data_IF_269928269103
#
_entry.id   IF_269928269103
#
_cell.length_a   1.000
_cell.length_b   1.000
_cell.length_c   1.000
_cell.angle_alpha   90.00
_cell.angle_beta   90.00
_cell.angle_gamma   90.00
#
_symmetry.space_group_name_H-M   'P 1'
#
loop_
_entity.id
_entity.type
_entity.pdbx_description
1 polymer ?
#
# COMPACT_ATOMS: atom_id res chain seq x y z
N UNK A 1 -8.28 2.01 17.76
CA UNK A 1 -7.23 1.00 16.77
C UNK A 1 -8.23 0.57 15.63
N UNK A 2 -8.67 0.46 14.76
CA UNK A 2 -8.93 -0.71 13.77
C UNK A 2 -8.30 -1.12 12.37
N UNK A 3 -7.04 -1.85 13.11
CA UNK A 3 -5.86 -2.33 11.77
C UNK A 3 -7.14 -3.22 10.57
N UNK A 4 -7.77 -4.15 10.95
CA UNK A 4 -8.61 -4.44 9.92
C UNK A 4 -8.98 -3.84 9.04
N UNK A 5 -10.23 -3.00 9.74
CA UNK A 5 -10.82 -1.89 8.59
C UNK A 5 -9.48 -1.18 7.72
N UNK A 6 -8.57 -0.67 8.26
CA UNK A 6 -7.73 0.38 7.28
C UNK A 6 -6.94 -0.72 6.09
N UNK A 7 -6.51 -2.01 6.78
CA UNK A 7 -6.31 -2.92 5.68
C UNK A 7 -6.85 -3.49 4.68
N UNK A 8 -8.32 -3.33 4.86
CA UNK A 8 -9.44 -3.97 3.93
C UNK A 8 -9.87 -2.94 3.09
N UNK A 9 -9.80 -1.43 3.35
CA UNK A 9 -9.82 -0.33 2.65
C UNK A 9 -8.88 0.15 1.87
N UNK A 10 -7.27 -0.31 2.05
CA UNK A 10 -6.70 -0.29 1.28
C UNK A 10 -6.21 -1.54 0.31
N UNK A 11 -5.94 -2.28 0.63
CA UNK A 11 -5.98 -3.52 -0.16
C UNK A 11 -7.03 -3.97 -1.02
N UNK A 12 -8.28 -3.62 -1.14
CA UNK A 12 -9.46 -3.56 -1.46
C UNK A 12 -9.43 -2.13 -2.53
N UNK A 13 -8.74 -1.18 -2.15
CA UNK A 13 -9.14 -0.20 -3.99
C UNK A 13 -7.84 -0.56 -4.29
N UNK A 14 -6.94 -1.15 -4.00
CA UNK A 14 -5.52 -1.39 -5.50
C UNK A 14 -6.16 -2.47 -6.04
N UNK A 15 -7.18 -3.82 -4.84
CA UNK A 15 -7.42 -4.97 -5.80
C UNK A 15 -8.61 -4.69 -6.73
N UNK A 16 -9.73 -3.78 -6.70
CA UNK A 16 -10.68 -3.77 -7.29
C UNK A 16 -10.23 -2.42 -8.32
N UNK A 17 -8.56 -1.59 -8.11
CA UNK A 17 -8.14 -1.02 -9.44
C UNK A 17 -7.23 -1.54 -10.39
N UNK A 18 -6.81 -2.85 -10.03
CA UNK A 18 -5.30 -3.06 -10.60
C UNK A 18 -5.85 -3.76 -11.81
N UNK A 19 -5.35 -3.16 -13.34
CA UNK A 19 -5.61 -3.51 -14.15
C UNK A 19 -4.99 -4.47 -15.12
N UNK A 20 -3.93 -4.84 -14.18
CA UNK A 20 -2.47 -5.69 -15.00
C UNK A 20 -2.75 -7.65 -14.68
N UNK A 21 -2.18 -8.23 -15.44
CA UNK A 21 -2.62 -9.56 -15.22
C UNK A 21 -1.53 -10.23 -14.20
N UNK A 22 -0.68 -9.59 -13.25
CA UNK A 22 -0.06 -9.96 -12.32
C UNK A 22 -0.27 -10.42 -10.94
N UNK A 23 -0.61 -11.49 -10.16
CA UNK A 23 -1.14 -11.98 -9.09
C UNK A 23 -0.39 -10.93 -8.14
N UNK A 24 -1.75 -11.17 -6.89
CA UNK A 24 -1.72 -10.06 -6.44
C UNK A 24 -1.41 -11.22 -4.66
N UNK A 25 -0.28 -10.71 -3.80
CA UNK A 25 -0.03 -11.65 -2.70
C UNK A 25 0.17 -10.71 -1.37
N UNK A 26 -1.49 -11.10 -0.53
CA UNK A 26 -1.35 -10.66 0.36
C UNK A 26 -0.30 -10.81 1.64
N UNK A 27 -0.47 -10.33 2.89
CA UNK A 27 0.49 -10.15 3.98
C UNK A 27 -0.15 -11.55 4.44
N UNK A 28 1.02 -12.62 4.21
CA UNK A 28 0.93 -13.87 5.24
C UNK A 28 0.86 -15.13 3.85
N UNK A 29 0.30 -14.53 2.58
CA UNK A 29 -0.10 -15.26 1.44
C UNK A 29 1.40 -15.84 1.03
N UNK A 30 1.81 -16.85 0.10
CA UNK A 30 2.71 -17.69 -0.39
C UNK A 30 2.42 -17.54 -1.89
N UNK A 31 3.53 -16.98 -2.54
CA UNK A 31 3.70 -17.20 -3.89
C UNK A 31 4.42 -17.91 -4.38
N UNK A 32 3.58 -19.24 -5.06
CA UNK A 32 3.95 -20.35 -5.66
C UNK A 32 4.17 -20.75 -7.37
N UNK A 33 4.16 -19.13 -7.60
CA UNK A 33 3.97 -19.57 -9.33
C UNK A 33 4.98 -18.36 -9.83
N UNK A 34 6.82 -19.49 -9.87
CA UNK A 34 7.79 -18.85 -10.21
C UNK A 34 7.89 -18.08 -11.16
N UNK A 35 7.19 -17.98 -12.30
CA UNK A 35 7.81 -17.38 -13.55
C UNK A 35 6.79 -16.30 -14.15
N UNK A 36 5.33 -15.99 -13.16
CA UNK A 36 4.95 -15.29 -13.28
C UNK A 36 5.28 -13.75 -12.73
N UNK A 37 4.40 -12.50 -13.47
CA UNK A 37 4.62 -11.44 -12.30
C UNK A 37 3.87 -11.62 -11.24
N UNK A 38 3.97 -10.71 -10.05
CA UNK A 38 3.63 -10.26 -9.32
C UNK A 38 3.60 -9.33 -8.21
N UNK A 39 2.78 -9.14 -7.55
CA UNK A 39 2.57 -7.98 -6.45
C UNK A 39 2.67 -8.30 -4.96
N UNK A 40 3.06 -7.90 -4.44
CA UNK A 40 3.27 -8.08 -2.47
C UNK A 40 2.70 -6.63 -2.48
N UNK A 41 1.97 -7.37 -1.24
CA UNK A 41 1.33 -6.42 -0.28
C UNK A 41 1.43 -6.15 1.02
N UNK A 42 1.84 -5.24 1.63
CA UNK A 42 2.02 -5.06 3.18
C UNK A 42 1.74 -3.83 3.74
N UNK A 43 1.68 -3.61 5.21
CA UNK A 43 1.11 -2.80 5.67
C UNK A 43 1.77 -2.16 6.99
N UNK A 44 2.22 -1.48 7.40
CA UNK A 44 2.60 -1.21 9.06
C UNK A 44 1.86 0.25 9.47
N UNK A 45 1.23 0.21 10.80
CA UNK A 45 1.10 0.99 10.93
C UNK A 45 1.93 1.36 12.65
N UNK A 46 1.93 2.52 12.98
CA UNK A 46 2.88 3.45 13.89
C UNK A 46 2.24 3.76 15.17
N UNK A 47 3.03 3.63 16.13
CA UNK A 47 1.83 4.44 17.57
C UNK A 47 1.25 5.49 17.05
N UNK A 48 -0.38 5.21 17.71
CA UNK A 48 -0.86 6.45 17.86
C UNK A 48 -0.43 8.04 18.83
N UNK A 49 -0.84 9.06 18.45
CA UNK A 49 -1.35 10.32 19.78
C UNK A 49 -2.52 10.74 19.47
N UNK A 50 -3.00 11.17 20.19
CA UNK A 50 -4.41 12.30 20.45
C UNK A 50 -3.64 13.70 20.34
N UNK A 51 -3.96 14.33 19.14
CA UNK A 51 -4.10 15.16 18.46
C UNK A 51 -5.16 16.69 19.14
N UNK A 52 -6.40 15.88 19.71
CA UNK A 52 -7.32 17.25 20.33
C UNK A 52 -7.76 16.79 21.86
N UNK A 53 -7.96 18.21 22.19
CA UNK A 53 -8.30 18.16 23.43
C UNK A 53 -9.70 18.66 23.76
N UNK A 54 -10.22 16.92 24.08
CA UNK A 54 -11.67 16.83 24.18
C UNK A 54 -12.22 16.15 25.54
N UNK A 55 -13.72 15.96 25.58
CA UNK A 55 -13.68 14.97 26.18
C UNK A 55 -13.66 13.65 25.64
N UNK A 56 -13.97 12.26 26.83
CA UNK A 56 -13.84 11.41 25.97
C UNK A 56 -14.99 10.77 25.13
N UNK A 57 -15.03 10.49 23.49
CA UNK A 57 -15.90 9.98 22.61
C UNK A 57 -15.47 11.00 21.46
N UNK A 58 -14.73 12.27 21.41
CA UNK A 58 -14.55 13.13 20.38
C UNK A 58 -13.35 13.57 20.70
N UNK A 59 -12.46 13.16 20.99
CA UNK A 59 -10.81 13.18 20.87
C UNK A 59 -10.68 12.60 19.70
N UNK A 60 -9.74 13.25 18.95
CA UNK A 60 -8.98 12.58 18.05
C UNK A 60 -7.87 12.41 17.94
N UNK A 61 -7.24 10.90 17.60
CA UNK A 61 -5.62 10.32 17.38
C UNK A 61 -5.64 10.25 16.05
N UNK A 62 -4.39 10.28 16.31
CA UNK A 62 -3.57 10.03 14.46
C UNK A 62 -2.57 9.06 14.34
N UNK A 63 -2.66 7.99 13.55
CA UNK A 63 -1.80 6.59 13.64
C UNK A 63 -1.75 7.26 12.24
N UNK A 64 0.35 7.01 12.42
CA UNK A 64 0.83 7.02 11.09
C UNK A 64 1.06 5.67 10.68
N UNK A 65 1.39 5.44 9.25
CA UNK A 65 1.65 4.06 8.60
C UNK A 65 1.98 4.21 6.98
N UNK A 66 2.51 2.91 6.76
CA UNK A 66 3.19 3.06 5.54
C UNK A 66 2.21 2.10 4.91
N UNK A 67 2.11 2.03 3.44
CA UNK A 67 1.63 0.96 2.69
C UNK A 67 3.01 0.55 1.66
N UNK A 68 3.15 -0.88 1.68
CA UNK A 68 4.12 -0.95 0.99
C UNK A 68 3.53 -1.88 -0.68
N UNK A 69 4.07 -1.42 -1.74
CA UNK A 69 3.72 -1.96 -2.56
C UNK A 69 4.52 -2.05 -3.77
N UNK A 70 4.96 -3.80 -3.44
CA UNK A 70 5.98 -4.43 -4.20
C UNK A 70 6.06 -4.91 -5.70
N UNK A 71 6.36 -4.53 -6.81
CA UNK A 71 5.88 -5.33 -7.59
C UNK A 71 6.99 -5.62 -8.47
N UNK A 72 6.92 -7.30 -8.96
CA UNK A 72 8.07 -7.94 -9.25
C UNK A 72 7.40 -8.31 -10.96
N UNK A 73 8.69 -7.83 -12.12
CA UNK A 73 8.06 -8.85 -13.28
C UNK A 73 9.61 -9.06 -14.02
N UNK A 74 9.38 -10.12 -14.66
CA UNK A 74 9.70 -10.59 -14.88
C UNK A 74 11.11 -10.18 -16.32
N UNK A 75 12.50 -10.82 -15.63
CA UNK A 75 13.57 -9.66 -16.57
C UNK A 75 13.22 -9.56 -18.10
N UNK A 76 12.95 -11.21 -18.56
CA UNK A 76 12.51 -11.43 -19.95
C UNK A 76 11.51 -10.26 -20.57
N UNK A 77 10.81 -9.60 -19.82
CA UNK A 77 9.61 -8.52 -20.00
C UNK A 77 10.36 -7.51 -20.11
N UNK A 78 11.61 -6.83 -19.74
CA UNK A 78 11.79 -5.54 -19.88
C UNK A 78 11.70 -4.69 -18.32
N UNK A 79 12.18 -3.47 -17.85
CA UNK A 79 12.13 -3.15 -16.57
C UNK A 79 10.93 -2.16 -17.30
N UNK A 80 10.05 -1.66 -18.41
CA UNK A 80 9.00 -0.66 -18.64
C UNK A 80 7.85 -1.02 -17.93
N UNK A 81 7.68 -2.08 -17.82
CA UNK A 81 6.56 -3.05 -17.68
C UNK A 81 6.48 -3.01 -15.80
N UNK A 82 7.46 -2.99 -15.43
CA UNK A 82 7.57 -2.92 -13.79
C UNK A 82 7.32 -1.58 -13.34
N UNK A 83 8.00 -0.85 -14.12
CA UNK A 83 8.04 1.03 -14.20
C UNK A 83 6.14 1.40 -14.26
N UNK A 84 5.71 0.62 -15.55
CA UNK A 84 4.40 0.95 -15.52
C UNK A 84 3.35 0.71 -14.54
N UNK A 85 3.93 -0.21 -14.19
CA UNK A 85 2.98 -1.21 -13.04
C UNK A 85 3.11 -0.30 -11.90
N UNK A 86 4.36 -0.14 -11.20
CA UNK A 86 4.39 0.78 -9.70
C UNK A 86 4.04 2.51 -9.89
N UNK A 87 3.79 2.42 -11.57
CA UNK A 87 3.16 3.98 -11.11
C UNK A 87 1.62 3.84 -10.99
N UNK A 88 1.66 3.03 -11.70
CA UNK A 88 0.09 2.85 -11.72
C UNK A 88 -0.47 2.89 -10.18
N UNK A 89 0.38 2.05 -9.47
CA UNK A 89 0.02 1.76 -8.14
C UNK A 89 0.08 3.19 -7.38
N UNK A 90 1.02 4.02 -7.56
CA UNK A 90 1.41 4.74 -6.88
C UNK A 90 0.10 6.06 -7.57
N UNK A 91 -0.28 5.92 -8.60
CA UNK A 91 -1.53 7.15 -8.68
C UNK A 91 -3.11 6.82 -8.20
N UNK A 92 -2.86 5.30 -7.66
CA UNK A 92 -3.89 4.81 -7.31
C UNK A 92 -4.38 5.52 -5.63
N UNK A 93 -3.00 5.86 -5.15
CA UNK A 93 -3.06 6.52 -3.79
C UNK A 93 -2.74 7.72 -3.40
N UNK A 94 -1.89 8.47 -4.21
CA UNK A 94 -1.71 9.91 -4.21
C UNK A 94 -2.29 10.70 -3.98
N UNK A 95 -2.29 11.37 -2.58
CA UNK A 95 -3.12 12.15 -2.44
C UNK A 95 -4.41 12.05 -2.36
N UNK A 96 -5.15 10.35 -2.26
CA UNK A 96 -6.39 10.31 -1.98
C UNK A 96 -6.71 10.26 -0.41
N UNK A 97 -7.72 10.40 -0.28
CA UNK A 97 -8.61 10.48 1.31
C UNK A 97 -9.76 9.92 1.35
N UNK A 98 -9.67 8.75 2.21
CA UNK A 98 -10.71 7.54 2.17
C UNK A 98 -11.42 8.15 3.39
N UNK A 99 -12.54 8.49 3.80
CA UNK A 99 -13.89 8.96 4.62
C UNK A 99 -14.02 8.09 5.83
N UNK A 100 -14.13 6.90 5.17
CA UNK A 100 -14.53 5.91 6.22
C UNK A 100 -14.16 4.27 5.92
N UNK A 101 -12.96 3.95 6.68
CA UNK A 101 -12.25 4.28 7.81
C UNK A 101 -11.22 5.82 7.09
N UNK A 102 -10.51 6.83 8.14
CA UNK A 102 -10.61 8.08 7.58
C UNK A 102 -9.15 8.04 7.59
N UNK A 103 -8.74 7.70 6.33
CA UNK A 103 -7.33 7.46 6.06
C UNK A 103 -6.92 8.89 4.26
N UNK A 104 -5.56 9.55 5.41
CA UNK A 104 -5.50 10.22 4.30
C UNK A 104 -3.64 10.09 3.90
N UNK A 105 -3.40 9.10 2.47
CA UNK A 105 -2.09 9.61 2.26
C UNK A 105 -1.03 10.66 1.71
N UNK A 106 -0.28 10.69 2.32
CA UNK A 106 0.90 12.17 2.18
C UNK A 106 1.71 11.80 1.78
N UNK A 107 2.59 11.11 1.79
CA UNK A 107 3.93 11.10 0.52
C UNK A 107 4.04 9.77 -0.45
N UNK A 108 4.88 9.49 -1.07
CA UNK A 108 5.26 8.57 -2.00
C UNK A 108 6.40 8.17 -1.85
N UNK A 109 7.33 7.38 -2.20
CA UNK A 109 8.63 7.02 -2.99
C UNK A 109 8.44 5.46 -3.56
N UNK A 110 9.24 5.72 -4.24
CA UNK A 110 9.90 4.41 -5.01
C UNK A 110 11.12 4.07 -5.30
N UNK A 111 11.99 2.57 -4.88
CA UNK A 111 13.12 2.43 -5.62
C UNK A 111 12.56 1.02 -6.31
N UNK A 112 13.78 0.95 -7.31
CA UNK A 112 14.26 -0.30 -8.33
C UNK A 112 15.08 -1.04 -7.63
N UNK A 113 14.58 -2.45 -8.05
CA UNK A 113 15.77 -3.64 -7.63
C UNK A 113 16.20 -4.53 -8.88
N UNK A 114 17.29 -5.26 -9.03
CA UNK A 114 17.25 -6.36 -10.39
C UNK A 114 17.73 -7.22 -9.37
N UNK A 115 17.05 -8.82 -9.43
CA UNK A 115 17.59 -9.55 -8.96
C UNK A 115 17.86 -10.54 -10.54
N UNK A 116 18.29 -12.40 -9.98
CA UNK A 116 18.64 -13.15 -11.02
C UNK A 116 17.44 -13.24 -11.93
N UNK A 117 16.39 -13.22 -11.31
CA UNK A 117 14.63 -13.61 -12.34
C UNK A 117 13.76 -12.43 -12.55
N UNK A 118 13.70 -11.20 -11.77
CA UNK A 118 12.69 -10.23 -12.03
C UNK A 118 13.49 -8.87 -11.84
N UNK A 119 12.88 -7.60 -12.24
CA UNK A 119 12.69 -6.63 -12.00
C UNK A 119 11.69 -5.91 -10.89
N UNK A 120 12.39 -5.26 -9.49
CA UNK A 120 11.43 -5.26 -9.19
C UNK A 120 11.51 -3.65 -8.49
N UNK A 121 9.85 -3.11 -8.04
CA UNK A 121 10.06 -1.82 -7.80
C UNK A 121 9.04 -1.56 -6.23
N UNK A 122 9.51 -1.08 -5.08
CA UNK A 122 9.10 -1.17 -3.99
C UNK A 122 8.31 0.84 -4.37
N UNK A 123 6.82 0.54 -4.17
CA UNK A 123 6.17 1.57 -3.73
C UNK A 123 6.05 1.79 -2.43
N UNK A 124 6.63 2.42 -1.27
CA UNK A 124 6.49 3.12 -0.15
C UNK A 124 5.25 4.58 -0.01
N UNK A 125 4.06 3.97 0.33
CA UNK A 125 3.15 5.22 0.30
C UNK A 125 2.87 5.05 1.89
N UNK A 126 3.37 6.64 2.52
CA UNK A 126 2.79 6.94 3.54
C UNK A 126 1.77 7.41 3.95
N UNK A 127 0.76 7.51 4.69
CA UNK A 127 -0.44 8.05 5.08
C UNK A 127 -0.63 8.18 6.56
N UNK A 128 -1.86 8.93 7.09
CA UNK A 128 -2.28 8.96 8.66
C UNK A 128 -3.91 8.41 8.13
N UNK A 129 -3.90 8.01 9.28
CA UNK A 129 -5.16 7.78 9.79
C UNK A 129 -5.44 7.79 10.63
N UNK A 130 -6.89 8.67 11.14
CA UNK A 130 -7.76 9.07 12.09
C UNK A 130 -8.96 8.55 12.76
N UNK A 131 -9.07 8.64 14.17
CA UNK A 131 -9.54 7.60 15.01
C UNK A 131 -10.39 8.85 15.76
N UNK A 132 -11.57 8.55 15.79
CA UNK A 132 -12.55 9.68 17.41
C UNK A 132 -12.61 8.33 18.61
N UNK A 133 -12.16 8.60 19.60
CA UNK A 133 -12.54 7.91 20.69
C UNK A 133 -12.29 8.75 21.98
#
# INVERSE_FOLDING_TARGET
LDITAVNLKVFKHLIDNWTFHSNIVLPNEKHDAPNTDWVRLSLSLDNGKQITLAPEGFRKHEYRGTFFIEVFTLLTKGSKICSDQVNFAVDLFESKHFQSPEIMFTNSSVSFREDERYFSALARLEFNHYLTK
#
